data_IF_498638551578
#
_entry.id   IF_498638551578
#
_cell.length_a   1.000
_cell.length_b   1.000
_cell.length_c   1.000
_cell.angle_alpha   90.00
_cell.angle_beta   90.00
_cell.angle_gamma   90.00
#
_symmetry.space_group_name_H-M   'P 1'
#
loop_
_entity.id
_entity.type
_entity.pdbx_description
1 polymer ?
#
# COMPACT_ATOMS: atom_id res chain seq x y z
N UNK A 1 22.60 9.39 -15.78
CA UNK A 1 22.63 9.03 -14.23
C UNK A 1 22.96 7.59 -14.09
N UNK A 2 23.18 7.45 -13.11
CA UNK A 2 23.98 5.78 -12.33
C UNK A 2 22.46 4.98 -12.37
N UNK A 3 21.32 4.99 -12.88
CA UNK A 3 20.59 4.31 -12.83
C UNK A 3 20.20 3.76 -14.65
N UNK A 4 20.23 5.10 -15.35
CA UNK A 4 20.34 4.51 -16.91
C UNK A 4 21.75 4.05 -17.54
N UNK A 5 22.79 3.97 -16.81
CA UNK A 5 23.99 3.35 -17.16
C UNK A 5 24.05 1.85 -16.26
N UNK A 6 23.90 1.56 -14.70
CA UNK A 6 24.01 0.15 -14.08
C UNK A 6 22.90 -0.07 -13.61
N UNK A 7 21.81 0.41 -13.81
CA UNK A 7 20.54 -0.05 -13.99
C UNK A 7 20.39 -0.44 -12.70
N UNK A 8 19.28 -1.29 -11.77
CA UNK A 8 18.95 -1.16 -10.21
C UNK A 8 20.40 -1.68 -9.08
N UNK A 9 21.49 -2.46 -9.83
CA UNK A 9 22.66 -2.46 -9.42
C UNK A 9 23.42 -1.57 -8.95
N UNK A 10 23.66 -0.43 -9.72
CA UNK A 10 24.52 0.77 -9.39
C UNK A 10 23.34 1.62 -7.95
N UNK A 11 22.42 1.26 -7.88
CA UNK A 11 21.25 1.87 -6.78
C UNK A 11 21.55 0.92 -5.44
N UNK A 12 21.52 -0.06 -5.56
CA UNK A 12 21.54 -1.00 -4.08
C UNK A 12 22.71 -1.82 -4.16
N UNK A 13 24.14 -1.93 -4.87
CA UNK A 13 25.19 -1.86 -4.49
C UNK A 13 26.33 -1.38 -4.90
N UNK A 14 25.95 -0.16 -6.03
CA UNK A 14 26.97 0.75 -6.20
C UNK A 14 27.27 2.15 -5.40
N UNK A 15 27.54 3.10 -5.89
CA UNK A 15 27.83 4.48 -5.49
C UNK A 15 26.71 4.98 -4.88
N UNK A 16 25.36 4.92 -5.30
CA UNK A 16 24.22 5.29 -4.11
C UNK A 16 23.49 4.51 -2.90
N UNK A 17 24.25 3.25 -3.40
CA UNK A 17 24.35 3.02 -1.71
C UNK A 17 25.25 3.18 -0.86
N UNK A 18 26.17 3.40 -1.14
CA UNK A 18 27.38 4.16 -0.31
C UNK A 18 27.04 5.42 0.09
N UNK A 19 26.73 6.53 -0.85
CA UNK A 19 26.31 7.64 -0.56
C UNK A 19 25.08 7.65 0.65
N UNK A 20 24.25 6.78 0.42
CA UNK A 20 23.07 6.78 1.84
C UNK A 20 23.89 6.18 3.12
N UNK A 21 24.44 5.01 3.11
CA UNK A 21 24.90 4.68 4.63
C UNK A 21 25.67 5.97 4.96
N UNK A 22 26.56 6.72 4.29
CA UNK A 22 27.57 7.73 4.90
C UNK A 22 26.56 8.42 4.98
N UNK A 23 25.64 9.50 4.50
CA UNK A 23 24.29 10.05 4.76
C UNK A 23 23.96 9.93 6.02
N UNK A 24 22.99 8.63 5.73
CA UNK A 24 22.48 8.38 6.93
C UNK A 24 23.21 7.84 8.34
N UNK A 25 24.66 7.41 8.47
CA UNK A 25 25.69 7.80 9.51
C UNK A 25 25.72 9.10 10.25
N UNK A 26 25.95 10.08 9.33
CA UNK A 26 25.74 11.54 9.53
C UNK A 26 24.58 12.08 10.08
N UNK A 27 23.64 11.43 9.80
CA UNK A 27 21.81 11.97 9.90
C UNK A 27 21.67 11.44 11.13
N UNK A 28 22.25 10.23 11.47
CA UNK A 28 21.59 9.08 12.90
C UNK A 28 20.73 8.30 12.19
N UNK A 29 20.64 7.96 11.25
CA UNK A 29 19.65 6.60 10.52
C UNK A 29 20.98 5.78 10.58
N UNK A 30 20.66 4.21 10.57
CA UNK A 30 21.21 3.22 10.61
C UNK A 30 20.68 2.51 9.19
N UNK A 31 20.77 2.44 8.08
CA UNK A 31 21.00 2.49 6.93
C UNK A 31 22.26 2.02 6.13
N UNK A 32 22.42 0.40 6.47
CA UNK A 32 23.57 0.18 5.72
C UNK A 32 23.92 -0.27 4.28
N UNK A 33 24.99 -0.43 3.38
CA UNK A 33 25.11 -1.11 2.18
C UNK A 33 24.87 -2.25 2.25
N UNK A 34 24.66 -3.04 3.80
CA UNK A 34 24.61 -4.51 3.71
C UNK A 34 22.88 -4.59 3.62
N UNK A 35 22.31 -3.42 4.00
CA UNK A 35 20.52 -3.30 4.48
C UNK A 35 20.46 -2.88 2.58
N UNK A 36 21.01 -1.92 1.70
CA UNK A 36 20.50 -1.53 0.44
C UNK A 36 20.76 -3.25 -0.27
N UNK A 37 21.98 -4.19 -0.30
CA UNK A 37 22.14 -5.11 -1.01
C UNK A 37 21.10 -6.31 -1.00
N UNK A 38 21.17 -6.77 1.05
CA UNK A 38 19.73 -7.60 0.99
C UNK A 38 18.34 -6.98 0.42
N UNK A 39 18.28 -5.92 0.18
CA UNK A 39 17.12 -5.74 0.29
C UNK A 39 16.35 -5.90 -1.37
N UNK A 40 15.03 -7.00 -1.60
CA UNK A 40 14.47 -7.08 -2.48
C UNK A 40 12.70 -7.15 -2.24
N UNK A 41 11.99 -6.66 -3.62
CA UNK A 41 10.73 -6.75 -3.51
C UNK A 41 10.42 -8.24 -3.31
N UNK A 42 8.77 -8.16 -2.56
CA UNK A 42 8.50 -9.61 -2.95
C UNK A 42 7.31 -9.41 -3.85
N UNK A 43 7.57 -10.98 -5.08
CA UNK A 43 6.00 -11.44 -5.52
C UNK A 43 4.96 -11.46 -4.77
N UNK A 44 3.42 -10.75 -4.57
CA UNK A 44 2.92 -11.28 -3.85
C UNK A 44 1.62 -11.47 -4.15
N UNK A 45 1.00 -12.80 -4.00
CA UNK A 45 -1.21 -12.93 -4.36
C UNK A 45 -1.64 -11.85 -4.08
N UNK A 46 -1.97 -11.15 -4.98
CA UNK A 46 -2.82 -10.30 -4.12
C UNK A 46 -4.21 -11.00 -3.41
N UNK A 47 -5.17 -10.09 -2.69
CA UNK A 47 -6.32 -10.17 -1.70
C UNK A 47 -6.95 -9.66 -2.57
N UNK A 48 -8.37 -10.45 -3.23
CA UNK A 48 -9.11 -9.64 -3.67
C UNK A 48 -10.75 -10.18 -3.72
N UNK A 49 -12.05 -9.32 -4.25
CA UNK A 49 -13.01 -9.46 -3.70
C UNK A 49 -13.87 -9.19 -5.32
N UNK A 50 -15.24 -9.74 -5.02
CA UNK A 50 -16.08 -9.27 -6.07
C UNK A 50 -17.06 -7.86 -5.39
N UNK A 51 -17.29 -6.64 -6.32
CA UNK A 51 -18.30 -5.92 -5.68
C UNK A 51 -18.80 -5.35 -6.78
N UNK A 52 -19.94 -5.69 -7.13
CA UNK A 52 -21.31 -5.41 -7.66
C UNK A 52 -20.71 -5.54 -9.07
N UNK A 53 -19.76 -7.06 -9.60
CA UNK A 53 -19.68 -7.92 -10.51
C UNK A 53 -18.32 -7.11 -11.17
N UNK A 54 -17.38 -6.35 -10.21
CA UNK A 54 -16.18 -5.81 -10.82
C UNK A 54 -15.06 -6.63 -9.49
N UNK A 55 -13.80 -7.42 -10.03
CA UNK A 55 -13.04 -7.83 -9.10
C UNK A 55 -12.28 -6.88 -8.64
N UNK A 56 -12.20 -6.31 -7.23
CA UNK A 56 -11.51 -5.58 -6.51
C UNK A 56 -10.08 -5.79 -5.87
N UNK A 57 -8.48 -5.87 -6.30
CA UNK A 57 -7.32 -6.28 -5.90
C UNK A 57 -6.86 -5.83 -5.29
N UNK A 58 -5.94 -5.97 -4.21
CA UNK A 58 -5.73 -5.10 -3.22
C UNK A 58 -4.45 -5.45 -2.65
N UNK A 59 -3.29 -5.10 -2.19
CA UNK A 59 -1.60 -5.91 -1.59
C UNK A 59 -2.30 -7.02 -0.31
N UNK A 60 -1.97 -8.09 -0.17
CA UNK A 60 -2.02 -8.76 1.37
C UNK A 60 -1.74 -7.70 2.10
N UNK A 61 -1.55 -7.79 3.21
CA UNK A 61 -0.49 -7.24 4.59
C UNK A 61 0.74 -7.18 4.44
N UNK A 62 1.78 -6.01 5.01
CA UNK A 62 1.24 -4.93 5.45
C UNK A 62 0.26 -3.67 5.30
N UNK A 63 0.23 -3.56 4.17
CA UNK A 63 -0.51 -2.83 3.76
C UNK A 63 -2.11 -2.08 4.30
N UNK A 64 -2.59 -1.09 4.12
CA UNK A 64 -4.02 -1.02 4.63
C UNK A 64 -5.09 -1.27 3.72
N UNK A 65 -4.38 -1.59 2.71
CA UNK A 65 -5.42 -1.89 1.43
C UNK A 65 -6.22 -2.91 2.00
N UNK A 66 -6.19 -4.02 2.76
CA UNK A 66 -7.44 -5.15 3.14
C UNK A 66 -8.76 -4.26 3.69
N UNK A 67 -8.53 -3.11 4.62
CA UNK A 67 -9.78 -2.56 4.78
C UNK A 67 -10.16 -2.01 3.58
N UNK A 68 -10.21 -1.55 2.31
CA UNK A 68 -10.44 -1.19 1.67
C UNK A 68 -11.39 -2.29 0.93
N UNK A 69 -11.06 -3.47 1.24
CA UNK A 69 -11.83 -4.47 0.82
C UNK A 69 -13.01 -4.92 1.34
N UNK A 70 -12.67 -4.83 2.62
CA UNK A 70 -13.71 -5.12 4.03
C UNK A 70 -14.61 -3.88 3.78
N UNK A 71 -14.44 -2.66 3.79
CA UNK A 71 -15.76 -1.39 3.34
C UNK A 71 -16.31 -1.89 2.41
N UNK A 72 -16.22 -2.20 1.55
CA UNK A 72 -16.40 -3.03 -0.08
C UNK A 72 -17.49 -3.74 -0.10
N UNK A 73 -17.18 -4.85 0.78
CA UNK A 73 -17.81 -5.89 1.59
C UNK A 73 -18.86 -5.90 2.39
N UNK A 74 -18.91 -4.78 3.09
CA UNK A 74 -19.89 -4.09 4.06
C UNK A 74 -21.19 -2.85 3.07
N UNK A 75 -20.48 -2.85 2.07
CA UNK A 75 -21.47 -1.43 1.91
C UNK A 75 -22.07 -2.37 0.53
N UNK A 76 -21.73 -3.75 0.11
CA UNK A 76 -22.38 -4.62 -1.00
C UNK A 76 -23.44 -4.53 -0.59
N UNK A 77 -23.74 -4.90 0.92
CA UNK A 77 -24.99 -5.66 1.40
C UNK A 77 -26.59 -3.52 1.22
N UNK A 78 -25.96 -2.52 0.96
CA UNK A 78 -26.63 -1.71 0.84
C UNK A 78 -27.10 -1.14 -0.80
N UNK A 79 -28.04 -0.87 -0.95
CA UNK A 79 -27.82 0.28 -2.10
C UNK A 79 -27.35 1.57 -2.50
N UNK A 80 -26.20 1.36 -1.97
CA UNK A 80 -25.80 2.80 -2.39
C UNK A 80 -25.80 3.40 -3.37
N UNK A 81 -26.34 3.32 -4.33
CA UNK A 81 -26.50 4.31 -5.63
C UNK A 81 -27.89 4.89 -5.24
N UNK A 82 -28.71 4.21 -4.72
CA UNK A 82 -30.22 4.97 -4.31
C UNK A 82 -29.65 6.20 -3.35
N UNK A 83 -28.96 6.27 -2.74
CA UNK A 83 -29.10 7.01 -1.19
C UNK A 83 -28.55 8.38 -1.65
N UNK A 84 -28.12 8.26 -2.82
CA UNK A 84 -27.54 9.64 -3.20
C UNK A 84 -25.89 10.22 -3.14
N UNK A 85 -24.97 10.30 -4.11
CA UNK A 85 -23.62 10.48 -3.56
C UNK A 85 -23.91 12.32 -2.53
N UNK A 86 -23.16 11.36 -1.50
CA UNK A 86 -23.18 13.32 -0.64
C UNK A 86 -24.48 13.43 0.22
N UNK A 87 -25.04 12.75 0.23
CA UNK A 87 -26.24 12.23 1.29
C UNK A 87 -26.07 12.40 2.47
N UNK A 88 -26.92 12.50 3.84
CA UNK A 88 -26.78 12.22 4.77
C UNK A 88 -26.44 10.19 4.83
N UNK A 89 -27.08 9.81 4.59
CA UNK A 89 -27.12 8.51 4.06
C UNK A 89 -26.23 7.76 3.89
N UNK A 90 -25.69 8.35 2.67
CA UNK A 90 -24.23 7.71 2.10
C UNK A 90 -23.08 7.98 2.84
N UNK A 91 -22.78 9.45 3.64
CA UNK A 91 -22.03 9.85 4.50
C UNK A 91 -22.21 8.69 5.49
N UNK A 92 -23.46 8.45 6.46
CA UNK A 92 -23.49 7.90 7.91
C UNK A 92 -23.09 5.98 7.54
N UNK A 93 -23.37 5.93 6.09
CA UNK A 93 -22.91 4.16 5.55
C UNK A 93 -21.80 4.44 5.86
N UNK A 94 -20.89 5.43 4.81
CA UNK A 94 -20.02 4.98 4.20
C UNK A 94 -18.58 5.60 5.73
N UNK A 95 -19.22 6.26 6.55
CA UNK A 95 -18.21 6.09 8.02
C UNK A 95 -18.37 5.18 9.11
N UNK A 96 -19.77 4.26 9.20
CA UNK A 96 -19.26 3.39 10.04
C UNK A 96 -19.20 2.44 9.66
N UNK A 97 -18.54 2.15 8.26
CA UNK A 97 -17.97 0.79 7.15
C UNK A 97 -16.99 1.45 7.26
N UNK A 98 -16.23 2.65 7.18
CA UNK A 98 -14.69 2.94 7.35
C UNK A 98 -14.40 2.71 9.67
N UNK A 99 -14.89 2.65 10.13
CA UNK A 99 -14.68 2.59 11.13
C UNK A 99 -14.55 1.43 11.51
N UNK A 100 -15.35 0.09 11.35
CA UNK A 100 -15.72 -0.99 11.26
C UNK A 100 -13.89 -1.75 10.68
N UNK A 101 -13.88 -0.98 9.17
CA UNK A 101 -12.92 -1.66 8.67
C UNK A 101 -11.46 -1.19 9.34
N UNK A 102 -11.65 -0.27 10.27
CA UNK A 102 -9.99 0.09 10.89
C UNK A 102 -10.11 -0.11 12.60
N UNK A 103 -11.47 -0.75 12.87
CA UNK A 103 -10.60 -1.28 14.31
C UNK A 103 -10.30 -2.56 14.19
N UNK A 104 -10.18 -3.75 13.05
CA UNK A 104 -9.89 -4.58 12.71
C UNK A 104 -7.96 -4.80 12.57
#
# INVERSE_FOLDING_TARGET
SVLASEGCNGFYNGSIAESIENFGGASGLKITRADMSGHAGQWVRPVNITYRGVTVCELPPNPQGVAALEMLNILEGYNVSAMGFGSADYLHLSVEATKLAFAD
#
